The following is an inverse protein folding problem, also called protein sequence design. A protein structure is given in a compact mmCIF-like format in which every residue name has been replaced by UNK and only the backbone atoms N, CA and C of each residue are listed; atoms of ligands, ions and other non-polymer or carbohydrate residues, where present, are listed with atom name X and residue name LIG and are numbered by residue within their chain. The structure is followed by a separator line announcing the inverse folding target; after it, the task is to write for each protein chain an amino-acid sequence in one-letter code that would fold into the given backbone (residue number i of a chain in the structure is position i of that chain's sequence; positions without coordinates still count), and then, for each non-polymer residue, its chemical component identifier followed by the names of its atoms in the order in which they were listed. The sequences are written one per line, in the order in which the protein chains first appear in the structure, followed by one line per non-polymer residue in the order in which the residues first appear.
data_IF_248343047362
#
_entry.id   IF_248343047362
#
_cell.length_a   1.000
_cell.length_b   1.000
_cell.length_c   1.000
_cell.angle_alpha   90.00
_cell.angle_beta   90.00
_cell.angle_gamma   90.00
#
_symmetry.space_group_name_H-M   'P 1'
#
loop_
_entity.id
_entity.type
_entity.pdbx_description
1 polymer ?
#
# COMPACT_ATOMS: atom_id res chain seq x y z
N UNK A 1 10.35 -24.05 -39.41
CA UNK A 1 9.05 -24.20 -38.34
C UNK A 1 9.99 -23.86 -36.78
N UNK A 2 9.08 -22.40 -36.60
CA UNK A 2 9.14 -21.92 -35.21
C UNK A 2 8.87 -22.93 -33.96
N UNK A 3 9.69 -23.61 -33.90
CA UNK A 3 9.37 -24.41 -32.28
C UNK A 3 8.44 -23.78 -31.15
N UNK A 4 7.61 -23.45 -31.52
CA UNK A 4 6.19 -22.69 -30.70
C UNK A 4 6.48 -23.39 -29.29
N UNK A 5 6.89 -24.55 -28.79
CA UNK A 5 6.28 -25.05 -27.70
C UNK A 5 7.62 -24.33 -26.35
N UNK A 6 8.94 -24.56 -26.47
CA UNK A 6 10.03 -23.96 -25.88
C UNK A 6 9.54 -22.19 -25.85
N UNK A 7 8.84 -21.72 -27.06
CA UNK A 7 8.85 -20.24 -26.91
C UNK A 7 8.03 -19.83 -25.76
N UNK A 8 6.77 -20.93 -26.11
CA UNK A 8 6.02 -20.47 -24.69
C UNK A 8 6.11 -20.51 -23.44
N UNK A 9 7.00 -22.05 -23.55
CA UNK A 9 7.17 -22.28 -21.80
C UNK A 9 8.54 -21.13 -21.59
N UNK A 10 8.84 -20.68 -22.17
CA UNK A 10 10.36 -19.61 -21.94
C UNK A 10 9.27 -18.50 -21.41
N UNK A 11 8.25 -18.01 -22.64
CA UNK A 11 7.23 -16.75 -22.01
C UNK A 11 6.51 -16.99 -20.57
N UNK A 12 5.98 -18.06 -19.88
CA UNK A 12 5.70 -18.60 -19.11
C UNK A 12 6.50 -18.11 -17.84
N UNK A 13 7.68 -18.33 -18.43
CA UNK A 13 8.55 -19.06 -16.98
C UNK A 13 9.10 -17.21 -16.73
N UNK A 14 9.53 -16.40 -18.01
CA UNK A 14 9.88 -15.44 -17.79
C UNK A 14 8.48 -14.18 -16.90
N UNK A 15 7.29 -14.28 -17.31
CA UNK A 15 5.92 -13.72 -16.80
C UNK A 15 6.27 -13.84 -15.16
N UNK A 16 5.80 -15.17 -15.05
CA UNK A 16 5.95 -15.90 -14.13
C UNK A 16 7.13 -15.10 -12.75
N UNK A 17 8.63 -15.13 -12.74
CA UNK A 17 9.57 -14.15 -12.26
C UNK A 17 9.05 -12.71 -12.42
N UNK A 18 8.69 -12.26 -13.38
CA UNK A 18 8.13 -10.79 -12.93
C UNK A 18 7.06 -10.32 -12.23
N UNK A 19 6.16 -10.99 -12.16
CA UNK A 19 4.61 -11.16 -11.19
C UNK A 19 5.26 -11.47 -9.46
N UNK A 20 6.42 -12.13 -9.15
CA UNK A 20 7.15 -12.69 -7.82
C UNK A 20 7.56 -11.67 -7.40
N UNK A 21 8.54 -11.04 -8.68
CA UNK A 21 9.33 -9.92 -7.97
C UNK A 21 8.66 -8.82 -7.44
N UNK A 22 7.24 -8.58 -8.53
CA UNK A 22 6.31 -7.13 -8.49
C UNK A 22 5.87 -7.48 -7.45
N UNK A 23 5.38 -8.67 -7.05
CA UNK A 23 4.53 -8.87 -5.57
C UNK A 23 5.60 -8.59 -4.37
N UNK A 24 7.05 -9.12 -4.78
CA UNK A 24 8.07 -8.27 -3.53
C UNK A 24 8.39 -7.31 -3.67
N UNK A 25 8.12 -6.60 -4.74
CA UNK A 25 8.59 -5.33 -4.72
C UNK A 25 7.38 -4.11 -4.71
N UNK A 26 6.00 -4.78 -4.54
CA UNK A 26 4.97 -4.23 -3.56
C UNK A 26 5.75 -3.07 -2.60
N UNK A 27 5.80 -1.87 -2.72
CA UNK A 27 6.44 -0.79 -1.83
C UNK A 27 5.76 -1.45 -0.32
N UNK A 28 7.13 -1.84 0.68
CA UNK A 28 6.94 -2.30 1.90
C UNK A 28 5.95 -1.12 2.38
N UNK A 29 4.95 -1.71 3.28
CA UNK A 29 4.12 -1.01 4.14
C UNK A 29 4.24 0.40 4.54
N UNK A 30 6.10 0.89 4.77
CA UNK A 30 6.56 1.62 5.03
C UNK A 30 6.61 3.02 4.09
N UNK A 31 6.22 2.59 2.90
CA UNK A 31 5.50 3.85 1.93
C UNK A 31 4.35 3.70 1.15
N UNK A 32 3.52 2.69 1.53
CA UNK A 32 1.95 2.78 1.87
C UNK A 32 1.74 3.76 2.94
N UNK A 33 1.87 5.20 3.02
CA UNK A 33 1.37 6.18 3.70
C UNK A 33 0.30 5.54 4.56
N UNK A 34 0.19 5.09 5.16
CA UNK A 34 -0.49 5.21 6.22
C UNK A 34 -1.30 6.41 6.67
N UNK A 35 -2.31 6.98 6.60
CA UNK A 35 -2.50 7.85 7.43
C UNK A 35 -2.27 7.94 8.69
N UNK A 36 -1.43 8.26 9.13
CA UNK A 36 -0.65 8.33 10.67
C UNK A 36 -1.87 9.04 11.22
N UNK A 37 -2.24 8.04 12.37
CA UNK A 37 -3.20 9.09 13.30
C UNK A 37 -2.83 10.44 13.40
N UNK A 38 -4.03 11.58 13.14
CA UNK A 38 -3.69 12.79 12.61
C UNK A 38 -3.08 13.32 13.84
N UNK A 39 -1.94 13.84 13.59
CA UNK A 39 -0.86 14.33 14.50
C UNK A 39 -1.36 15.09 14.96
N UNK A 40 -1.69 15.94 16.29
CA UNK A 40 -2.66 17.48 16.89
C UNK A 40 -2.54 18.20 16.41
N UNK A 41 -1.22 18.73 15.36
CA UNK A 41 -0.69 19.60 14.77
C UNK A 41 -1.20 19.61 13.05
N UNK A 42 -1.99 17.99 12.81
CA UNK A 42 -2.53 18.16 11.51
C UNK A 42 -4.00 18.26 11.48
N UNK A 43 -4.23 17.89 12.82
CA UNK A 43 -5.57 18.09 13.53
C UNK A 43 -6.41 19.76 13.55
N UNK A 44 -5.36 20.62 13.47
CA UNK A 44 -5.64 21.65 13.56
C UNK A 44 -6.39 22.34 12.47
N UNK A 45 -5.37 21.60 11.42
CA UNK A 45 -5.97 22.36 9.76
C UNK A 45 -6.93 21.97 9.30
N UNK A 46 -7.53 20.45 9.98
CA UNK A 46 -8.78 19.95 9.62
C UNK A 46 -10.33 20.65 10.57
N UNK A 47 -9.88 21.50 11.24
CA UNK A 47 -11.12 22.08 12.05
C UNK A 47 -11.36 20.74 13.25
N UNK A 48 -10.24 19.62 13.89
CA UNK A 48 -10.89 18.96 14.56
C UNK A 48 -10.34 19.71 15.89
N UNK A 49 -10.98 20.33 17.00
CA UNK A 49 -11.36 20.35 18.20
C UNK A 49 -10.78 19.58 19.23
N UNK A 50 -9.30 19.40 20.27
CA UNK A 50 -9.39 18.51 21.44
C UNK A 50 -10.33 18.18 22.38
N UNK A 51 -11.08 19.69 22.10
CA UNK A 51 -12.63 19.93 23.76
C UNK A 51 -13.34 18.64 23.18
N UNK A 52 -13.68 18.27 22.00
CA UNK A 52 -14.89 17.57 21.85
C UNK A 52 -14.83 16.44 22.38
N UNK A 53 -13.42 15.65 22.37
CA UNK A 53 -13.01 14.26 22.62
C UNK A 53 -13.82 14.36 24.46
N UNK A 54 -12.89 15.32 25.17
CA UNK A 54 -13.14 15.36 26.66
C UNK A 54 -14.48 15.70 26.66
N UNK A 55 -15.67 16.03 26.23
CA UNK A 55 -17.07 16.10 26.34
C UNK A 55 -18.06 14.50 26.65
N UNK A 56 -17.41 13.91 25.86
CA UNK A 56 -17.93 12.67 25.51
C UNK A 56 -17.66 11.50 26.47
N UNK A 57 -16.51 11.41 27.07
CA UNK A 57 -16.89 10.59 28.16
C UNK A 57 -17.00 10.64 29.63
N UNK A 58 -17.98 11.88 29.75
CA UNK A 58 -18.48 12.79 30.66
C UNK A 58 -19.98 12.43 30.59
N UNK A 59 -20.38 11.98 29.59
CA UNK A 59 -22.11 11.56 29.42
C UNK A 59 -22.56 10.21 29.65
#
# INVERSE_FOLDING_TARGET
MIDLLPVAISAIVVSFIVVLISMKFSLSSRYERKPRTRSLWSAQDHGIDPTDEAHHERA
#
